data_IF_155002312114
#
_entry.id   IF_155002312114
#
_cell.length_a   1.000
_cell.length_b   1.000
_cell.length_c   1.000
_cell.angle_alpha   90.00
_cell.angle_beta   90.00
_cell.angle_gamma   90.00
#
_symmetry.space_group_name_H-M   'P 1'
#
loop_
_entity.id
_entity.type
_entity.pdbx_description
1 polymer ?
#
# COMPACT_ATOMS: atom_id res chain seq x y z
N UNK A 1 -15.37 -24.84 -3.94
CA UNK A 1 -16.32 -24.36 -3.23
C UNK A 1 -15.32 -24.55 -2.35
N UNK A 2 -15.14 -23.19 -1.73
CA UNK A 2 -14.31 -22.32 -0.71
C UNK A 2 -14.77 -22.34 1.18
N UNK A 3 -13.61 -23.75 1.70
CA UNK A 3 -13.91 -23.82 3.18
C UNK A 3 -13.55 -22.98 4.39
N UNK A 4 -14.24 -21.82 3.52
CA UNK A 4 -13.31 -20.78 4.69
C UNK A 4 -14.90 -19.95 5.55
N UNK A 5 -14.67 -19.56 6.46
CA UNK A 5 -15.89 -19.24 7.49
C UNK A 5 -16.17 -17.80 7.00
N UNK A 6 -17.55 -17.99 6.73
CA UNK A 6 -18.13 -16.25 6.84
C UNK A 6 -17.73 -15.47 7.32
N UNK A 7 -17.42 -15.56 8.61
CA UNK A 7 -16.50 -14.30 9.56
C UNK A 7 -15.46 -14.09 8.98
N UNK A 8 -14.43 -14.80 8.44
CA UNK A 8 -12.88 -14.92 7.75
C UNK A 8 -13.33 -13.54 6.66
N UNK A 9 -14.42 -14.00 5.60
CA UNK A 9 -14.56 -13.03 4.63
C UNK A 9 -15.25 -11.69 4.99
N UNK A 10 -15.94 -11.27 5.33
CA UNK A 10 -16.40 -10.34 6.52
C UNK A 10 -15.31 -9.34 6.80
N UNK A 11 -14.38 -10.06 7.82
CA UNK A 11 -13.41 -9.83 8.08
C UNK A 11 -12.30 -9.17 7.54
N UNK A 12 -12.34 -9.67 5.96
CA UNK A 12 -10.91 -9.54 4.52
C UNK A 12 -11.86 -8.59 4.41
N UNK A 13 -13.31 -8.41 4.30
CA UNK A 13 -14.24 -7.07 3.32
C UNK A 13 -13.72 -5.65 4.09
N UNK A 14 -13.86 -6.07 5.53
CA UNK A 14 -14.09 -4.74 6.30
C UNK A 14 -12.95 -4.23 6.18
N UNK A 15 -11.55 -5.29 5.91
CA UNK A 15 -9.96 -4.46 6.52
C UNK A 15 -9.90 -4.12 5.11
N UNK A 16 -10.21 -4.79 3.84
CA UNK A 16 -10.06 -4.11 2.23
C UNK A 16 -10.11 -2.83 1.98
N UNK A 17 -11.84 -2.08 2.88
CA UNK A 17 -12.60 -1.55 2.80
C UNK A 17 -11.85 0.01 3.31
N UNK A 18 -11.92 -0.11 4.62
CA UNK A 18 -10.97 0.50 5.51
C UNK A 18 -9.50 0.75 4.55
N UNK A 19 -8.68 -0.12 4.40
CA UNK A 19 -7.21 0.38 3.77
C UNK A 19 -7.50 1.03 2.26
N UNK A 20 -8.53 0.46 1.54
CA UNK A 20 -8.79 1.03 0.67
C UNK A 20 -9.36 2.74 0.60
N UNK A 21 -10.00 2.86 1.35
CA UNK A 21 -10.77 3.90 1.37
C UNK A 21 -9.56 4.98 1.78
N UNK A 22 -8.66 4.47 3.16
CA UNK A 22 -7.55 4.97 3.62
C UNK A 22 -6.83 5.61 2.53
N UNK A 23 -6.13 4.90 1.71
CA UNK A 23 -5.65 5.02 0.41
C UNK A 23 -5.71 5.99 -0.44
N UNK A 24 -7.01 5.77 -0.80
CA UNK A 24 -7.50 6.82 -1.64
C UNK A 24 -7.62 8.40 -1.10
N UNK A 25 -7.89 8.68 -0.10
CA UNK A 25 -7.42 9.82 0.67
C UNK A 25 -6.43 9.97 1.05
N UNK A 26 -5.85 9.48 1.39
CA UNK A 26 -4.03 9.66 1.21
C UNK A 26 -3.64 10.34 -0.07
N UNK A 27 -3.81 8.92 -0.75
CA UNK A 27 -2.86 9.17 -2.19
C UNK A 27 -3.67 10.38 -3.27
N UNK A 28 -4.93 10.42 -3.35
CA UNK A 28 -5.36 11.79 -4.01
C UNK A 28 -5.37 13.25 -3.14
N UNK A 29 -5.38 13.04 -1.91
CA UNK A 29 -4.96 14.46 -1.56
C UNK A 29 -3.34 14.66 -1.71
N UNK A 30 -2.02 13.89 -1.79
CA UNK A 30 -1.28 13.67 -2.19
C UNK A 30 -1.01 14.12 -3.40
N UNK A 31 -1.91 13.77 -4.12
CA UNK A 31 -1.87 14.16 -6.08
C UNK A 31 -2.34 14.89 -5.88
N UNK A 32 -3.20 16.28 -5.27
CA UNK A 32 -3.80 17.15 -5.47
C UNK A 32 -2.84 18.01 -4.89
N UNK A 33 -2.08 17.95 -3.90
CA UNK A 33 -1.12 18.43 -3.17
C UNK A 33 0.05 18.87 -4.20
N UNK A 34 0.58 18.28 -4.64
CA UNK A 34 1.28 17.54 -5.80
C UNK A 34 1.10 18.92 -7.10
N UNK A 35 -0.18 18.57 -7.89
CA UNK A 35 -1.02 19.10 -8.79
C UNK A 35 -0.61 20.69 -8.24
N UNK A 36 -1.34 21.23 -7.27
CA UNK A 36 -0.91 22.54 -6.80
C UNK A 36 -0.13 23.12 -6.26
N UNK A 37 1.31 22.17 -6.60
CA UNK A 37 2.58 22.57 -5.98
C UNK A 37 2.60 23.15 -4.56
N UNK A 38 1.83 22.81 -2.92
CA UNK A 38 1.81 23.24 -2.06
C UNK A 38 3.20 23.37 -1.07
N UNK A 39 3.23 24.11 -0.64
CA UNK A 39 4.61 24.52 0.29
C UNK A 39 4.98 23.49 1.15
N UNK A 40 3.54 22.46 1.96
CA UNK A 40 3.53 21.83 2.90
C UNK A 40 4.44 20.87 2.33
N UNK A 41 4.45 20.08 1.09
CA UNK A 41 4.80 19.09 0.69
C UNK A 41 6.48 19.09 0.51
N UNK A 42 7.07 20.67 0.36
CA UNK A 42 8.28 21.00 -0.31
C UNK A 42 9.10 20.18 0.69
N UNK A 43 10.20 19.67 0.06
CA UNK A 43 11.85 19.12 0.72
C UNK A 43 12.44 19.65 1.83
N UNK A 44 12.55 21.38 1.68
CA UNK A 44 12.43 22.18 2.85
C UNK A 44 12.11 22.80 3.28
N UNK A 45 11.41 22.42 4.66
CA UNK A 45 10.57 23.38 5.78
C UNK A 45 8.70 22.81 5.27
N UNK A 46 8.95 22.05 4.25
CA UNK A 46 7.07 21.07 4.19
C UNK A 46 7.13 20.33 5.45
N UNK A 47 5.84 20.75 6.47
CA UNK A 47 5.61 19.79 7.18
C UNK A 47 4.85 18.57 7.27
N UNK A 48 4.22 18.18 5.99
CA UNK A 48 4.37 17.04 5.24
C UNK A 48 5.05 16.55 4.61
N UNK A 49 6.39 16.93 4.10
CA UNK A 49 7.53 15.98 3.48
C UNK A 49 7.70 14.99 3.72
N UNK A 50 7.37 14.33 5.24
CA UNK A 50 7.82 13.06 5.71
C UNK A 50 6.77 12.02 5.34
N UNK A 51 5.62 12.40 4.27
CA UNK A 51 4.34 11.95 3.79
C UNK A 51 4.65 11.32 2.25
N UNK A 52 5.33 11.99 1.43
CA UNK A 52 6.23 11.73 0.12
C UNK A 52 7.90 11.10 0.57
N UNK A 53 7.71 10.49 -1.06
CA UNK A 53 9.12 9.70 -0.98
C UNK A 53 10.53 11.30 -1.28
N UNK A 54 11.01 10.71 -0.56
CA UNK A 54 12.53 11.90 -0.45
C UNK A 54 12.75 11.65 -1.84
N UNK A 55 13.80 13.09 -2.62
CA UNK A 55 13.74 13.24 -3.64
C UNK A 55 12.61 13.59 -4.51
N UNK A 56 10.89 13.77 -3.90
CA UNK A 56 10.13 14.17 -5.00
C UNK A 56 10.64 15.90 -4.75
N UNK A 57 11.30 16.50 -5.76
CA UNK A 57 11.90 17.59 -6.06
C UNK A 57 10.96 18.46 -6.60
N UNK A 58 10.62 19.73 -5.77
CA UNK A 58 9.26 20.60 -6.35
C UNK A 58 10.25 21.83 -7.09
N UNK A 59 10.07 22.26 -8.45
CA UNK A 59 10.38 23.05 -9.08
C UNK A 59 10.62 22.72 -10.68
N UNK A 60 11.44 23.72 -11.47
CA UNK A 60 11.56 23.56 -13.14
C UNK A 60 12.41 22.33 -13.56
N UNK A 61 12.58 20.97 -12.30
CA UNK A 61 13.37 20.07 -12.62
C UNK A 61 12.04 18.88 -12.45
N UNK A 62 12.05 18.15 -13.82
CA UNK A 62 10.66 17.26 -13.85
C UNK A 62 10.77 16.26 -12.83
N UNK A 63 10.52 16.50 -11.79
CA UNK A 63 9.78 15.14 -10.83
C UNK A 63 9.36 14.10 -12.10
N UNK A 64 9.03 13.71 -12.78
CA UNK A 64 8.46 12.98 -13.19
C UNK A 64 7.77 11.68 -12.93
N UNK A 65 8.79 10.89 -11.82
CA UNK A 65 8.09 9.27 -11.29
C UNK A 65 7.14 10.06 -9.88
N UNK A 66 6.66 10.55 -9.41
CA UNK A 66 5.74 11.21 -8.01
C UNK A 66 4.75 10.55 -8.73
N UNK A 67 4.19 11.55 -9.49
CA UNK A 67 2.92 11.51 -9.98
C UNK A 67 2.53 10.60 -10.95
N UNK A 68 3.21 9.64 -11.65
CA UNK A 68 2.84 8.76 -11.74
C UNK A 68 2.78 7.60 -11.00
N UNK A 69 3.46 7.15 -9.46
CA UNK A 69 3.09 6.10 -8.53
C UNK A 69 1.92 6.29 -8.21
N UNK A 70 1.71 7.95 -7.87
CA UNK A 70 0.76 8.21 -6.79
C UNK A 70 -0.88 7.79 -7.54
N UNK A 71 -0.80 7.85 -9.09
CA UNK A 71 -2.01 7.59 -9.50
C UNK A 71 -2.34 5.92 -9.71
N UNK A 72 -1.01 5.07 -9.57
CA UNK A 72 -0.90 3.86 -9.41
C UNK A 72 -1.40 3.44 -8.10
N UNK A 73 -1.38 3.86 -7.52
CA UNK A 73 -2.07 4.10 -5.77
C UNK A 73 -3.13 4.27 -5.50
N UNK A 74 -3.93 5.41 -6.20
CA UNK A 74 -5.44 5.37 -6.55
C UNK A 74 -6.04 4.42 -7.16
N UNK A 75 -5.28 4.10 -8.55
CA UNK A 75 -5.95 2.90 -8.96
C UNK A 75 -6.12 1.71 -7.87
N UNK A 76 -5.17 1.21 -7.59
CA UNK A 76 -5.19 0.20 -6.81
C UNK A 76 -5.66 0.85 -5.71
N UNK A 77 -6.47 1.53 -5.01
CA UNK A 77 -7.43 1.55 -3.48
C UNK A 77 -8.21 1.25 -4.41
N UNK A 78 -8.72 1.89 -5.58
CA UNK A 78 -10.31 1.26 -6.14
C UNK A 78 -10.33 0.04 -6.24
N UNK A 79 -9.09 -0.69 -6.97
CA UNK A 79 -9.38 -2.20 -7.21
C UNK A 79 -9.33 -2.97 -5.57
N UNK A 80 -8.71 -2.67 -4.37
CA UNK A 80 -9.18 -2.69 -3.18
C UNK A 80 -10.39 -2.63 -2.65
N UNK A 81 -11.29 -1.68 -3.07
CA UNK A 81 -13.11 -1.41 -2.78
C UNK A 81 -13.61 -2.74 -3.36
N UNK A 82 -12.74 -2.78 -4.56
CA UNK A 82 -13.78 -3.71 -5.68
C UNK A 82 -13.40 -4.74 -4.96
N UNK A 83 -12.34 -5.52 -4.66
CA UNK A 83 -11.88 -6.73 -4.14
C UNK A 83 -12.68 -6.76 -2.68
N UNK A 84 -13.12 -5.51 -2.01
CA UNK A 84 -13.63 -5.74 -0.57
C UNK A 84 -15.51 -6.79 -0.82
N UNK A 85 -15.72 -5.99 -1.95
CA UNK A 85 -17.05 -6.49 -2.13
C UNK A 85 -17.44 -7.72 -2.25
N UNK A 86 -16.23 -8.47 -3.43
CA UNK A 86 -16.25 -9.74 -3.61
C UNK A 86 -14.83 -10.50 -3.30
N UNK A 87 -14.25 -11.13 -2.27
CA UNK A 87 -12.76 -10.81 -2.31
C UNK A 87 -12.04 -12.39 -2.71
N UNK A 88 -12.94 -13.65 -3.08
CA UNK A 88 -13.16 -14.29 -3.53
C UNK A 88 -12.72 -14.33 -4.74
N UNK A 89 -13.61 -13.31 -5.60
CA UNK A 89 -12.89 -13.42 -7.02
C UNK A 89 -12.02 -12.46 -7.83
N UNK A 90 -10.99 -11.94 -6.64
CA UNK A 90 -10.34 -11.22 -6.50
C UNK A 90 -9.01 -11.30 -5.95
N UNK A 91 -8.86 -13.03 -5.94
CA UNK A 91 -7.92 -13.84 -5.29
C UNK A 91 -6.70 -13.64 -5.48
N UNK A 92 -6.51 -13.45 -7.44
CA UNK A 92 -5.27 -13.14 -7.88
C UNK A 92 -4.65 -12.05 -7.53
N UNK A 93 -5.65 -10.82 -7.41
CA UNK A 93 -5.17 -9.57 -7.02
C UNK A 93 -4.82 -9.35 -5.78
N UNK A 94 -5.38 -9.55 -4.86
CA UNK A 94 -5.27 -9.79 -3.22
C UNK A 94 -3.92 -10.90 -3.02
N UNK A 95 -3.71 -11.49 -4.04
CA UNK A 95 -2.09 -12.73 -3.59
C UNK A 95 -0.91 -12.00 -4.37
N UNK A 96 -1.34 -11.14 -5.40
CA UNK A 96 -0.19 -10.29 -5.72
C UNK A 96 -0.08 -9.22 -4.94
N UNK A 97 -0.85 -8.58 -4.60
CA UNK A 97 -1.03 -7.35 -3.30
C UNK A 97 -0.30 -7.63 -2.42
N UNK A 98 -0.58 -9.63 -1.67
CA UNK A 98 0.20 -9.52 -0.45
C UNK A 98 1.54 -9.85 -0.73
N UNK A 99 2.02 -10.40 -1.78
CA UNK A 99 3.37 -11.09 -2.27
C UNK A 99 4.39 -9.68 -2.33
N UNK A 100 3.90 -8.95 -3.04
CA UNK A 100 4.96 -7.34 -3.69
C UNK A 100 4.87 -6.88 -2.32
N UNK A 101 3.47 -6.66 -1.27
CA UNK A 101 3.92 -5.80 -0.38
C UNK A 101 4.65 -6.08 0.64
N UNK A 102 4.90 -8.06 0.55
CA UNK A 102 5.72 -8.55 1.89
C UNK A 102 7.09 -8.29 1.18
N UNK A 103 7.37 -8.54 0.14
CA UNK A 103 8.85 -8.48 -0.93
C UNK A 103 8.94 -6.76 -0.56
N UNK A 104 8.57 -5.94 -0.90
CA UNK A 104 8.87 -4.47 -0.62
C UNK A 104 9.02 -3.76 0.86
N UNK A 105 8.25 -4.56 1.56
CA UNK A 105 8.01 -4.04 3.09
C UNK A 105 9.63 -4.66 3.49
N UNK A 106 9.90 -5.78 3.26
CA UNK A 106 11.18 -6.67 3.45
C UNK A 106 12.71 -6.19 3.21
N UNK A 107 12.52 -5.38 1.39
CA UNK A 107 13.47 -4.78 1.37
C UNK A 107 13.62 -3.67 1.85
N UNK A 108 12.54 -3.12 2.25
CA UNK A 108 12.87 -1.63 2.81
C UNK A 108 13.20 -1.58 4.00
N UNK A 109 12.98 -3.03 4.88
CA UNK A 109 13.71 -3.36 6.79
C UNK A 109 14.63 -3.28 6.24
N UNK A 110 15.13 -4.09 5.41
CA UNK A 110 16.74 -4.45 5.41
C UNK A 110 17.58 -2.94 4.95
N UNK A 111 17.10 -2.26 3.90
CA UNK A 111 17.70 -1.48 3.35
C UNK A 111 18.05 -0.25 4.82
N UNK A 112 17.24 0.16 5.57
CA UNK A 112 16.64 0.76 7.01
C UNK A 112 17.86 0.32 8.25
N UNK A 113 18.24 -1.07 7.48
CA UNK A 113 19.84 -1.03 8.98
C UNK A 113 20.95 -1.20 8.00
N UNK A 114 20.29 -0.79 6.95
CA UNK A 114 22.03 -0.31 6.31
C UNK A 114 22.17 0.94 6.30
N UNK A 115 21.24 2.42 6.24
CA UNK A 115 21.44 3.35 6.70
C UNK A 115 20.19 3.95 6.99
N UNK A 116 20.77 3.90 8.77
CA UNK A 116 19.26 4.26 9.84
C UNK A 116 19.35 5.87 9.39
N UNK A 117 20.13 6.69 9.37
CA UNK A 117 20.33 7.99 9.53
C UNK A 117 19.58 8.87 8.61
N UNK A 118 19.10 8.33 7.47
CA UNK A 118 18.67 8.60 6.09
C UNK A 118 16.98 8.54 6.33
N UNK A 119 16.94 7.36 6.36
CA UNK A 119 15.25 6.45 6.08
C UNK A 119 14.40 6.86 7.50
N UNK A 120 14.69 7.42 8.48
CA UNK A 120 14.02 6.99 9.87
C UNK A 120 12.72 7.39 10.23
N UNK A 121 12.16 8.55 9.40
CA UNK A 121 11.11 8.94 9.00
C UNK A 121 10.25 8.07 8.23
N UNK A 122 10.58 7.45 6.79
CA UNK A 122 9.81 5.84 6.58
C UNK A 122 9.75 5.22 7.13
N UNK A 123 10.28 4.52 7.85
CA UNK A 123 10.41 3.51 9.13
C UNK A 123 9.21 3.44 9.40
N UNK A 124 8.34 4.53 9.85
CA UNK A 124 7.23 4.56 10.76
C UNK A 124 6.14 4.27 10.19
N UNK A 125 6.36 5.24 8.90
CA UNK A 125 5.20 5.57 8.18
C UNK A 125 4.76 3.84 6.62
N UNK A 126 6.03 3.60 5.84
CA UNK A 126 5.69 3.26 4.74
C UNK A 126 5.82 2.01 5.05
N UNK A 127 6.80 1.29 6.07
CA UNK A 127 6.83 -0.28 5.87
C UNK A 127 5.48 -0.70 7.12
N UNK A 128 5.45 -0.08 8.09
CA UNK A 128 3.66 -0.67 8.65
C UNK A 128 3.06 -0.63 7.61
N UNK A 129 2.65 0.29 6.93
CA UNK A 129 1.81 0.83 5.58
C UNK A 129 1.70 -0.29 4.69
N UNK A 130 2.59 -1.65 4.18
CA UNK A 130 2.92 -2.18 3.49
C UNK A 130 2.76 -3.84 4.47
N UNK A 131 3.72 -3.50 5.36
CA UNK A 131 3.20 -4.97 6.25
C UNK A 131 2.04 -5.72 6.61
N UNK A 132 1.80 -4.72 7.26
CA UNK A 132 0.12 -5.00 7.87
C UNK A 132 -0.76 -5.03 6.57
N UNK A 133 -0.79 -4.32 5.17
CA UNK A 133 -1.64 -4.86 4.51
C UNK A 133 -1.18 -5.77 4.01
N UNK A 134 -0.18 -6.42 3.68
CA UNK A 134 0.22 -7.93 3.35
C UNK A 134 -0.46 -9.31 4.40
N UNK A 135 0.04 -8.69 5.62
CA UNK A 135 -0.33 -9.70 6.84
C UNK A 135 -2.12 -9.79 6.99
N UNK A 136 -2.71 -8.85 6.79
CA UNK A 136 -3.97 -8.77 7.16
C UNK A 136 -4.56 -9.34 5.91
N UNK A 137 -3.74 -9.24 4.58
CA UNK A 137 -4.73 -10.17 3.54
C UNK A 137 -3.86 -11.45 3.31
N UNK A 138 -2.53 -12.05 4.28
CA UNK A 138 -2.64 -13.25 4.32
C UNK A 138 -3.07 -14.34 5.27
N UNK A 139 -3.35 -12.99 6.67
CA UNK A 139 -4.35 -14.01 7.61
C UNK A 139 -5.72 -14.77 7.48
N UNK A 140 -6.32 -13.51 6.21
CA UNK A 140 -8.12 -13.86 5.61
C UNK A 140 -8.02 -14.26 4.61
N UNK A 141 -7.45 -14.27 3.73
CA UNK A 141 -7.52 -14.56 2.46
C UNK A 141 -8.19 -15.77 1.92
N UNK A 142 -9.09 -15.80 1.39
CA UNK A 142 -9.58 -17.22 0.58
C UNK A 142 -8.40 -18.20 0.53
N UNK A 143 -8.47 -19.60 1.00
CA UNK A 143 -8.01 -20.33 0.67
C UNK A 143 -8.02 -21.10 -0.73
N UNK A 144 -6.92 -21.21 -1.80
CA UNK A 144 -7.19 -21.94 -3.13
C UNK A 144 -6.72 -23.53 -2.76
N UNK A 145 -7.17 -24.95 -3.79
CA UNK A 145 -6.73 -25.64 -3.80
C UNK A 145 -5.57 -25.96 -3.97
N UNK A 146 -4.81 -25.15 -4.38
CA UNK A 146 -3.47 -25.52 -4.67
C UNK A 146 -2.96 -25.36 -3.47
N UNK A 147 -3.02 -24.91 -2.65
CA UNK A 147 -2.45 -24.11 -1.25
C UNK A 147 -2.84 -25.47 -0.55
N UNK A 148 -3.71 -25.75 -0.53
CA UNK A 148 -4.22 -26.99 0.43
C UNK A 148 -3.32 -28.77 0.03
N UNK A 149 -3.01 -28.60 -1.41
CA UNK A 149 -2.26 -29.89 -2.03
C UNK A 149 -0.68 -29.58 -1.47
N UNK A 150 -0.09 -28.54 -1.51
CA UNK A 150 0.86 -27.87 -1.15
C UNK A 150 1.49 -27.89 0.10
N UNK A 151 0.57 -28.50 0.87
CA UNK A 151 0.51 -28.75 2.63
C UNK A 151 0.28 -29.72 3.28
N UNK A 152 0.08 -30.65 1.93
CA UNK A 152 -0.43 -32.36 2.33
C UNK A 152 0.76 -33.64 2.18
#
# INVERSE_FOLDING_TARGET
MTTDSPRKLAALSIFLRIYGILTLIIFSLLFVGFIVQTPLLAEHGGVLNWTIWNDVRFGNEHAHVPPMLLLIYVVWGVFLLRAASNPSAYSSFLAFTMWANLAHGLLMAAQVFTDVDRYWSKFLTDIPFVLILSLGIYLWRPRTKADELARS
#
